data_IF_139284735849
#
_entry.id   IF_139284735849
#
_cell.length_a   1.000
_cell.length_b   1.000
_cell.length_c   1.000
_cell.angle_alpha   90.00
_cell.angle_beta   90.00
_cell.angle_gamma   90.00
#
_symmetry.space_group_name_H-M   'P 1'
#
loop_
_entity.id
_entity.type
_entity.pdbx_description
1 polymer ?
#
# COMPACT_ATOMS: atom_id res chain seq x y z
N UNK A 1 2.41 7.50 -2.03
CA UNK A 1 1.39 6.38 -1.26
C UNK A 1 0.04 6.70 -2.79
N UNK A 2 0.41 5.18 -2.93
CA UNK A 2 -0.96 4.78 -3.59
C UNK A 2 -2.07 4.25 -3.65
N UNK A 3 -3.11 4.50 -4.05
CA UNK A 3 -4.89 3.56 -3.46
C UNK A 3 -5.75 3.14 -4.20
N UNK A 4 -6.19 2.21 -3.65
CA UNK A 4 -7.26 1.60 -4.68
C UNK A 4 -8.25 0.99 -3.80
N UNK A 5 -9.67 0.96 -4.25
CA UNK A 5 -10.46 0.34 -3.47
C UNK A 5 -10.89 -1.14 -4.27
N UNK A 6 -11.03 -2.20 -2.78
CA UNK A 6 -10.91 -3.74 -2.82
C UNK A 6 -12.60 -3.65 -2.21
N UNK A 7 -12.60 -5.12 -2.75
CA UNK A 7 -14.14 -5.31 -1.17
C UNK A 7 -12.85 -6.41 -0.16
N UNK A 8 -12.88 -6.36 1.06
CA UNK A 8 -12.73 -6.73 2.06
C UNK A 8 -13.64 -7.81 2.81
N UNK A 9 -13.62 -9.17 2.97
CA UNK A 9 -14.58 -10.05 3.52
C UNK A 9 -14.05 -10.17 5.25
N UNK A 10 -14.98 -10.46 5.88
CA UNK A 10 -14.46 -11.06 7.12
C UNK A 10 -15.11 -12.13 8.19
N UNK A 11 -14.82 -12.35 9.06
CA UNK A 11 -15.78 -13.37 10.00
C UNK A 11 -15.36 -12.60 11.43
N UNK A 12 -16.64 -11.59 11.63
CA UNK A 12 -16.56 -11.34 13.59
C UNK A 12 -17.43 -11.76 14.07
N UNK A 13 -17.22 -12.54 14.85
CA UNK A 13 -18.11 -13.55 16.32
C UNK A 13 -19.05 -14.17 15.12
N UNK A 14 -18.65 -15.08 14.30
CA UNK A 14 -19.42 -15.97 13.55
C UNK A 14 -20.86 -15.25 12.55
N UNK A 15 -20.38 -14.01 12.40
CA UNK A 15 -21.27 -13.10 11.52
C UNK A 15 -20.06 -12.66 10.11
N UNK A 16 -20.65 -12.74 8.98
CA UNK A 16 -19.60 -12.65 7.93
C UNK A 16 -20.03 -10.86 7.60
N UNK A 17 -19.06 -10.17 7.70
CA UNK A 17 -18.38 -8.98 7.18
C UNK A 17 -17.90 -8.60 5.93
N UNK A 18 -18.60 -7.73 5.40
CA UNK A 18 -17.96 -7.09 3.67
C UNK A 18 -17.99 -5.47 4.03
N UNK A 19 -16.88 -5.12 3.32
CA UNK A 19 -16.03 -4.08 3.60
C UNK A 19 -16.03 -3.88 1.70
N UNK A 20 -17.11 -3.19 0.64
CA UNK A 20 -16.80 -3.26 -0.57
C UNK A 20 -15.82 -1.66 -0.71
N UNK A 21 -15.37 -0.61 0.05
CA UNK A 21 -14.94 0.40 0.20
C UNK A 21 -13.58 0.24 1.10
N UNK A 22 -13.12 -0.88 1.31
CA UNK A 22 -11.60 -1.14 1.31
C UNK A 22 -10.54 -0.20 0.46
N UNK A 23 -9.46 -0.42 1.36
CA UNK A 23 -8.87 0.33 0.71
C UNK A 23 -7.19 -0.32 0.64
N UNK A 24 -6.38 -0.97 -0.49
CA UNK A 24 -5.42 -1.32 -0.79
C UNK A 24 -4.60 -0.32 -1.44
N UNK A 25 -3.08 -0.44 -1.26
CA UNK A 25 -2.07 0.61 -2.00
C UNK A 25 -0.10 -0.10 -1.50
N UNK A 26 0.40 0.66 -2.53
CA UNK A 26 1.75 0.55 -1.72
C UNK A 26 1.97 2.12 -1.50
N UNK A 27 2.76 1.88 -0.12
CA UNK A 27 3.64 3.39 0.72
C UNK A 27 5.01 3.23 -0.04
N UNK A 28 5.45 3.86 -0.67
CA UNK A 28 6.59 4.53 -0.86
C UNK A 28 7.94 5.25 0.53
N UNK A 29 7.46 5.58 1.31
CA UNK A 29 8.00 6.03 2.71
C UNK A 29 8.63 4.47 3.21
N UNK A 30 7.43 3.96 3.62
CA UNK A 30 7.42 3.06 4.03
C UNK A 30 7.77 1.41 3.81
N UNK A 31 8.08 1.31 2.58
CA UNK A 31 8.05 0.26 1.33
C UNK A 31 7.42 -0.74 1.89
N UNK A 32 6.03 -0.42 1.37
CA UNK A 32 5.63 -1.71 1.75
C UNK A 32 3.91 -1.30 0.92
N UNK A 33 3.10 -3.00 1.51
CA UNK A 33 1.96 -2.93 0.55
C UNK A 33 1.30 -2.89 2.31
N UNK A 34 0.08 -1.86 1.92
CA UNK A 34 -1.43 -1.28 3.08
C UNK A 34 -2.21 -2.23 2.51
N UNK A 35 -3.06 -2.30 4.19
CA UNK A 35 -4.55 -2.53 3.68
C UNK A 35 -5.72 -2.02 4.63
N UNK A 36 -6.38 -1.19 4.41
CA UNK A 36 -7.29 -0.57 5.26
C UNK A 36 -8.53 -0.87 5.08
N UNK A 37 -9.17 -1.68 5.64
CA UNK A 37 -10.96 -2.06 6.11
C UNK A 37 -11.63 -1.71 7.54
N UNK A 38 -12.61 -1.49 6.93
CA UNK A 38 -13.73 -1.57 8.44
C UNK A 38 -13.55 -0.18 9.04
N UNK A 39 -13.51 0.82 8.11
CA UNK A 39 -13.21 2.36 8.84
C UNK A 39 -14.65 2.15 10.24
N UNK A 40 -13.98 2.89 10.89
CA UNK A 40 -14.93 3.31 12.50
C UNK A 40 -15.83 4.76 12.34
N UNK A 41 -16.92 4.35 12.42
CA UNK A 41 -17.84 5.53 12.04
C UNK A 41 -17.35 6.69 13.17
N UNK A 42 -16.51 6.78 14.51
CA UNK A 42 -16.48 7.31 15.36
C UNK A 42 -14.88 7.79 15.86
N UNK A 43 -14.33 6.75 15.18
CA UNK A 43 -12.86 6.52 15.45
C UNK A 43 -11.90 6.82 14.10
N UNK A 44 -10.97 7.12 14.19
CA UNK A 44 -10.56 7.43 12.87
C UNK A 44 -8.77 5.62 13.17
N UNK A 45 -9.66 5.22 14.29
CA UNK A 45 -8.83 3.38 14.28
C UNK A 45 -9.60 2.67 13.44
N UNK A 46 -9.46 2.45 12.04
CA UNK A 46 -9.74 1.29 11.45
C UNK A 46 -9.87 -0.44 12.35
N UNK A 47 -11.14 -0.92 11.63
CA UNK A 47 -10.86 -2.51 12.53
C UNK A 47 -9.80 -3.26 11.84
N UNK A 48 -8.95 -2.79 10.74
CA UNK A 48 -8.15 -4.08 10.10
C UNK A 48 -7.21 -2.59 9.24
N UNK A 49 -5.78 -2.39 9.93
CA UNK A 49 -4.97 -1.61 9.52
C UNK A 49 -4.05 -2.40 9.46
N UNK A 50 -3.24 -3.05 8.07
CA UNK A 50 -2.03 -3.60 7.84
C UNK A 50 -1.12 -2.46 6.85
N UNK A 51 0.38 -2.98 7.51
CA UNK A 51 1.40 -2.15 6.43
C UNK A 51 1.78 -0.73 6.99
N UNK A 52 1.52 -1.04 8.27
CA UNK A 52 2.10 0.57 9.18
C UNK A 52 3.42 0.83 9.79
N UNK A 53 4.10 -0.70 9.46
CA UNK A 53 5.68 -0.38 10.16
C UNK A 53 6.56 -0.45 8.34
N UNK A 54 7.68 -0.01 8.20
CA UNK A 54 8.48 0.08 7.42
C UNK A 54 9.06 -1.79 7.05
N UNK A 55 8.34 -1.89 5.93
CA UNK A 55 9.04 -3.17 4.98
C UNK A 55 7.86 -4.14 5.19
N UNK A 56 6.67 -4.31 6.15
CA UNK A 56 5.94 -5.02 6.92
C UNK A 56 5.91 -6.47 5.48
N UNK A 57 5.04 -5.68 4.33
CA UNK A 57 4.37 -6.90 3.45
C UNK A 57 5.74 -6.81 2.19
N UNK A 58 6.40 -7.07 1.91
CA UNK A 58 6.94 -6.78 0.61
C UNK A 58 6.62 -7.52 -0.96
N UNK A 59 5.37 -8.56 0.08
CA UNK A 59 4.36 -8.93 -1.49
C UNK A 59 3.04 -8.57 -0.92
N UNK A 60 2.16 -8.87 -2.04
CA UNK A 60 1.04 -8.97 -2.29
C UNK A 60 -0.01 -10.35 -1.61
N UNK A 61 1.02 -11.46 -1.64
CA UNK A 61 1.01 -12.60 -1.05
C UNK A 61 0.88 -12.45 0.40
N UNK A 62 1.79 -12.10 0.76
CA UNK A 62 2.18 -11.78 2.34
C UNK A 62 0.99 -10.53 3.17
N UNK A 63 0.63 -9.94 2.74
CA UNK A 63 -0.33 -8.80 3.54
C UNK A 63 -1.84 -9.59 3.00
N UNK A 64 -2.06 -10.37 2.14
CA UNK A 64 -3.57 -11.52 2.05
C UNK A 64 -2.74 -12.40 3.62
N UNK A 65 -1.32 -13.22 3.35
CA UNK A 65 -1.41 -13.68 4.50
C UNK A 65 -1.66 -13.21 6.03
N UNK A 66 -1.30 -11.96 5.99
CA UNK A 66 -1.76 -11.15 7.55
C UNK A 66 -3.22 -11.04 7.26
N UNK A 67 -3.93 -10.44 6.21
CA UNK A 67 -5.41 -10.59 6.42
C UNK A 67 -6.17 -11.67 7.24
N UNK A 68 -6.00 -13.22 6.36
CA UNK A 68 -5.88 -14.25 6.69
C UNK A 68 -6.04 -14.64 7.94
N UNK A 69 -5.01 -13.82 8.58
CA UNK A 69 -4.36 -14.46 9.97
C UNK A 69 -5.12 -13.62 10.78
N UNK A 70 -6.02 -12.46 10.51
CA UNK A 70 -6.63 -11.38 10.90
C UNK A 70 -8.24 -11.73 11.31
N UNK A 71 -8.41 -12.96 10.77
CA UNK A 71 -10.14 -13.20 10.10
C UNK A 71 -10.61 -12.59 9.15
N UNK A 72 -9.66 -11.68 7.93
CA UNK A 72 -10.44 -11.22 6.49
C UNK A 72 -9.77 -11.80 5.78
N UNK A 73 -10.22 -11.68 4.07
CA UNK A 73 -9.78 -11.94 3.46
C UNK A 73 -10.32 -10.87 2.12
N UNK A 74 -9.90 -10.77 1.20
CA UNK A 74 -9.74 -9.90 0.44
C UNK A 74 -10.11 -10.21 -1.03
N UNK A 75 -11.20 -10.42 -1.73
CA UNK A 75 -11.33 -10.21 -2.99
C UNK A 75 -10.34 -10.65 -4.18
N UNK A 76 -10.27 -11.81 -4.61
CA UNK A 76 -9.28 -11.86 -6.12
C UNK A 76 -9.39 -10.10 -6.63
N UNK A 77 -8.07 -9.61 -6.13
CA UNK A 77 -7.65 -8.44 -7.49
C UNK A 77 -7.90 -8.95 -8.79
N UNK A 78 -8.56 -7.81 -9.62
CA UNK A 78 -8.21 -8.16 -11.12
C UNK A 78 -6.97 -7.71 -11.21
N UNK A 79 -6.50 -8.43 -12.54
CA UNK A 79 -5.04 -8.45 -12.96
C UNK A 79 -4.67 -7.37 -13.36
N UNK A 80 -5.43 -6.28 -13.85
CA UNK A 80 -5.26 -4.93 -14.08
C UNK A 80 -4.70 -4.02 -12.51
N UNK A 81 -5.48 -3.95 -11.18
CA UNK A 81 -4.93 -3.51 -10.18
C UNK A 81 -4.05 -4.29 -9.61
N UNK A 82 -3.75 -5.64 -9.98
CA UNK A 82 -2.64 -5.94 -9.58
C UNK A 82 -1.25 -5.31 -10.05
N UNK A 83 -1.48 -5.33 -11.33
CA UNK A 83 -0.46 -5.28 -12.04
C UNK A 83 -0.24 -3.37 -11.70
N UNK A 84 -0.78 -2.86 -11.25
CA UNK A 84 -1.08 -0.86 -10.77
C UNK A 84 -0.07 -1.08 -9.64
N UNK A 85 -0.50 -2.09 -8.47
CA UNK A 85 0.35 -2.06 -7.47
C UNK A 85 1.71 -2.31 -7.67
N UNK A 86 2.00 -3.94 -8.22
CA UNK A 86 3.07 -3.83 -8.71
C UNK A 86 4.09 -2.60 -9.87
N UNK A 87 3.80 -1.78 -10.38
CA UNK A 87 3.79 -0.39 -10.88
C UNK A 87 4.28 0.22 -9.88
N UNK A 88 3.30 0.88 -9.25
CA UNK A 88 3.85 1.69 -8.06
C UNK A 88 4.80 1.50 -6.75
N UNK A 89 4.75 -0.60 -6.55
CA UNK A 89 6.06 -0.82 -5.73
C UNK A 89 7.75 -0.11 -6.79
N UNK A 90 7.81 -0.49 -8.32
CA UNK A 90 8.41 -0.73 -9.31
C UNK A 90 9.10 0.81 -9.40
N UNK A 91 8.04 2.17 -9.53
CA UNK A 91 8.04 3.77 -9.46
C UNK A 91 8.95 3.67 -8.26
N UNK A 92 8.41 3.49 -6.88
CA UNK A 92 9.25 4.29 -5.92
C UNK A 92 10.68 3.08 -5.61
N UNK A 93 10.45 2.08 -6.27
CA UNK A 93 12.06 1.26 -5.67
C UNK A 93 13.23 2.29 -6.89
N UNK A 94 12.46 2.33 -8.18
CA UNK A 94 13.11 3.35 -9.40
C UNK A 94 12.94 4.77 -9.30
N UNK A 95 12.94 4.89 -8.38
CA UNK A 95 13.68 6.40 -7.94
C UNK A 95 14.67 6.38 -6.81
N UNK A 96 15.65 6.98 -7.59
CA UNK A 96 17.06 7.09 -7.16
C UNK A 96 16.83 8.29 -6.08
N UNK A 97 17.02 8.04 -4.93
CA UNK A 97 17.63 9.59 -4.40
C UNK A 97 18.82 10.29 -5.31
N UNK A 98 18.22 10.54 -6.17
CA UNK A 98 19.37 11.47 -7.06
C UNK A 98 18.89 12.88 -7.32
N UNK A 99 17.56 13.24 -7.28
CA UNK A 99 17.45 14.58 -7.46
C UNK A 99 17.65 15.97 -6.33
N UNK A 100 18.34 14.89 -5.25
CA UNK A 100 19.07 16.37 -5.12
C UNK A 100 21.00 16.34 -5.05
N UNK A 101 21.62 15.54 -5.58
CA UNK A 101 22.62 15.36 -5.93
C UNK A 101 23.10 15.68 -7.49
N UNK A 102 22.69 15.00 -8.00
CA UNK A 102 23.00 15.01 -9.46
C UNK A 102 22.31 16.63 -9.95
N UNK A 103 21.31 17.18 -9.44
CA UNK A 103 20.39 18.82 -9.98
C UNK A 103 21.03 19.25 -9.20
N UNK A 104 22.05 19.44 -8.39
CA UNK A 104 23.35 20.39 -7.43
C UNK A 104 24.11 20.23 -8.48
N UNK A 105 24.79 19.31 -8.74
CA UNK A 105 26.15 19.06 -9.38
C UNK A 105 25.87 19.68 -11.05
N UNK A 106 24.92 19.86 -11.53
CA UNK A 106 24.39 20.23 -13.21
C UNK A 106 24.37 21.75 -12.84
N UNK A 107 23.93 22.20 -12.00
CA UNK A 107 23.59 23.81 -12.05
C UNK A 107 25.14 24.33 -11.97
N UNK A 108 26.05 23.61 -11.14
CA UNK A 108 27.19 24.62 -11.08
C UNK A 108 28.09 24.52 -12.13
N UNK A 109 28.08 23.57 -12.98
CA UNK A 109 28.65 23.37 -14.54
C UNK A 109 28.58 24.31 -15.62
N UNK A 110 26.78 25.18 -15.41
CA UNK A 110 26.86 25.80 -16.69
C UNK A 110 26.85 27.89 -16.10
N UNK A 111 27.65 27.15 -15.22
CA UNK A 111 28.06 28.98 -15.18
C UNK A 111 29.23 29.34 -15.76
N UNK A 112 29.37 29.93 -16.68
CA UNK A 112 30.19 30.90 -17.66
C UNK A 112 30.85 31.39 -16.65
N UNK A 113 32.42 31.98 -16.50
CA UNK A 113 33.45 32.90 -16.18
C UNK A 113 32.72 34.37 -16.31
#
# INVERSE_FOLDING_TARGET
MSRYTITVTGTVTGQGRSDPDAVIGYDPPLRTYFLQAFPHEETDEPALWLGTRDRAFETLEDLRHAAISHGYDFMPLSPKLAAKLVDDEAAASGRPVRDTILGQMLKHLNQPK
#
